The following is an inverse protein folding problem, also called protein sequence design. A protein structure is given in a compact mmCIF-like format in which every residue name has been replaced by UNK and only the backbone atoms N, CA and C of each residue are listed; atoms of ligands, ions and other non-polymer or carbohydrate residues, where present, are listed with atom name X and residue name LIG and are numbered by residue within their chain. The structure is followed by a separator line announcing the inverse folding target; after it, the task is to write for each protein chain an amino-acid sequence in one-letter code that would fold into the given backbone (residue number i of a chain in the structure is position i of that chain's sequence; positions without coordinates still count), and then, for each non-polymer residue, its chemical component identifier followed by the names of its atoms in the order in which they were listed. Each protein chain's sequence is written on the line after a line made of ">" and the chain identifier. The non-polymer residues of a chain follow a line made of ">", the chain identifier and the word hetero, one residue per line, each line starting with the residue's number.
data_IF_264668286666
#
_entry.id   IF_264668286666
#
_cell.length_a   1.000
_cell.length_b   1.000
_cell.length_c   1.000
_cell.angle_alpha   90.00
_cell.angle_beta   90.00
_cell.angle_gamma   90.00
#
_symmetry.space_group_name_H-M   'P 1'
#
loop_
_entity.id
_entity.type
_entity.pdbx_description
1 polymer ?
#
# COMPACT_ATOMS: atom_id res chain seq x y z
N UNK A 1 18.83 2.34 6.03
CA UNK A 1 18.40 0.92 6.72
C UNK A 1 18.28 0.16 5.35
N UNK A 2 18.60 -0.95 5.78
CA UNK A 2 18.01 -2.04 4.66
C UNK A 2 16.70 -2.56 4.57
N UNK A 3 16.32 -2.84 3.53
CA UNK A 3 14.40 -3.77 3.61
C UNK A 3 14.68 -4.53 4.41
N UNK A 4 15.58 -5.37 4.97
CA UNK A 4 15.66 -6.57 5.55
C UNK A 4 15.39 -6.47 7.07
N UNK A 5 16.16 -4.90 7.38
CA UNK A 5 16.50 -4.35 8.64
C UNK A 5 15.25 -3.87 9.07
N UNK A 6 14.68 -3.06 7.55
CA UNK A 6 13.21 -2.88 8.09
C UNK A 6 12.35 -3.54 8.58
N UNK A 7 12.12 -4.53 7.74
CA UNK A 7 11.19 -5.73 7.64
C UNK A 7 11.83 -6.10 9.33
N UNK A 8 12.52 -6.07 10.00
CA UNK A 8 13.15 -6.87 11.39
C UNK A 8 12.40 -5.59 12.51
N UNK A 9 13.20 -4.51 11.85
CA UNK A 9 12.84 -3.75 12.46
C UNK A 9 10.48 -3.57 12.92
N UNK A 10 10.17 -3.80 12.40
CA UNK A 10 8.51 -3.51 11.88
C UNK A 10 8.12 -4.67 12.10
N UNK A 11 8.64 -5.94 12.43
CA UNK A 11 8.16 -7.16 12.89
C UNK A 11 7.10 -7.77 11.83
N UNK A 12 7.50 -7.57 10.71
CA UNK A 12 6.82 -8.22 9.44
C UNK A 12 7.15 -9.47 8.58
N UNK A 13 6.68 -10.61 8.70
CA UNK A 13 6.80 -11.71 8.48
C UNK A 13 8.28 -11.85 7.30
N UNK A 14 8.74 -11.98 7.26
CA UNK A 14 10.22 -12.57 6.47
C UNK A 14 10.08 -13.00 4.62
N UNK A 15 8.79 -13.78 5.15
CA UNK A 15 8.31 -15.05 3.73
C UNK A 15 7.85 -13.93 2.64
N UNK A 16 7.39 -12.93 3.24
CA UNK A 16 6.47 -11.75 1.86
C UNK A 16 7.10 -10.73 1.37
N UNK A 17 6.55 -10.06 0.75
CA UNK A 17 7.33 -8.51 0.36
C UNK A 17 6.58 -7.61 1.55
N UNK A 18 7.86 -6.75 2.11
CA UNK A 18 7.51 -5.55 3.11
C UNK A 18 6.46 -4.87 2.34
N UNK A 19 6.05 -4.78 1.38
CA UNK A 19 5.65 -3.42 0.62
C UNK A 19 4.08 -4.06 0.28
N UNK A 20 4.08 -5.37 0.63
CA UNK A 20 2.13 -5.90 0.52
C UNK A 20 1.61 -5.80 1.94
N UNK A 21 2.51 -5.43 3.10
CA UNK A 21 1.47 -4.66 4.46
C UNK A 21 2.07 -3.50 4.51
N UNK A 22 2.53 -3.01 3.71
CA UNK A 22 2.51 -1.32 3.83
C UNK A 22 1.37 -0.68 3.42
N UNK A 23 1.10 0.19 4.63
CA UNK A 23 -0.09 1.38 4.16
C UNK A 23 0.08 2.37 3.13
N UNK A 24 -1.02 2.78 2.47
CA UNK A 24 -1.06 4.03 1.62
C UNK A 24 0.04 4.90 1.80
N UNK A 25 0.07 5.48 3.19
CA UNK A 25 0.58 6.53 3.60
C UNK A 25 1.69 6.49 3.66
N UNK A 26 2.71 5.38 3.75
CA UNK A 26 3.95 5.04 3.58
C UNK A 26 4.34 4.75 2.24
N UNK A 27 3.80 4.09 1.22
CA UNK A 27 3.98 4.02 -0.37
C UNK A 27 4.10 5.27 -0.92
N UNK A 28 2.81 5.80 -0.42
CA UNK A 28 3.41 7.49 -0.72
C UNK A 28 4.39 7.91 -0.38
N UNK A 29 4.43 7.98 0.43
CA UNK A 29 6.01 8.96 0.91
C UNK A 29 7.23 8.07 0.25
N UNK A 30 7.43 6.65 0.22
CA UNK A 30 8.21 5.80 -0.61
C UNK A 30 8.27 6.82 -2.05
N UNK A 31 7.37 6.73 -3.05
CA UNK A 31 7.33 7.18 -3.99
C UNK A 31 7.52 8.68 -4.53
N UNK A 32 7.07 9.50 -3.18
CA UNK A 32 7.04 10.56 -3.35
C UNK A 32 8.59 11.30 -2.85
N UNK A 33 9.56 9.96 -2.35
CA UNK A 33 10.90 10.41 -1.93
C UNK A 33 11.66 9.50 -3.78
N UNK A 34 11.29 8.89 -4.16
CA UNK A 34 11.82 8.65 -5.25
C UNK A 34 11.51 9.51 -6.33
N UNK A 35 10.24 9.96 -6.57
CA UNK A 35 10.29 11.44 -7.38
C UNK A 35 10.62 12.37 -7.41
N UNK A 36 10.89 13.05 -6.30
CA UNK A 36 11.76 13.84 -5.68
C UNK A 36 13.13 14.15 -5.93
N UNK A 37 13.63 12.64 -5.28
CA UNK A 37 14.69 12.40 -6.12
C UNK A 37 15.69 12.79 -7.14
N UNK A 38 14.90 12.40 -8.34
CA UNK A 38 14.50 12.21 -10.10
C UNK A 38 14.85 13.46 -10.11
N UNK A 39 13.90 14.11 -10.04
CA UNK A 39 13.35 15.55 -10.02
C UNK A 39 14.89 16.45 -9.26
N UNK A 40 15.56 16.54 -8.47
CA UNK A 40 16.38 17.42 -8.01
C UNK A 40 17.69 16.67 -8.43
N UNK A 41 17.72 15.39 -9.05
CA UNK A 41 19.10 14.75 -9.52
C UNK A 41 19.51 15.78 -11.46
N UNK A 42 17.36 15.72 -11.91
CA UNK A 42 17.57 16.49 -13.36
C UNK A 42 17.99 17.99 -12.91
N UNK A 43 17.36 18.75 -12.20
CA UNK A 43 17.54 20.49 -11.90
C UNK A 43 19.12 20.48 -11.61
N UNK A 44 19.85 19.72 -11.06
CA UNK A 44 20.80 20.30 -10.12
C UNK A 44 22.31 19.28 -11.15
N UNK A 45 22.12 18.88 -12.25
CA UNK A 45 22.66 18.01 -13.26
C UNK A 45 23.29 16.96 -12.36
N UNK A 46 23.11 16.29 -11.89
CA UNK A 46 23.90 15.15 -10.60
C UNK A 46 24.47 13.85 -11.40
N UNK A 47 25.66 14.09 -11.34
CA UNK A 47 26.55 12.74 -11.99
C UNK A 47 26.66 12.04 -11.28
N UNK A 48 27.14 10.73 -11.47
CA UNK A 48 28.17 10.05 -10.51
C UNK A 48 27.42 8.90 -9.49
N UNK A 49 27.82 7.97 -9.07
CA UNK A 49 27.18 7.17 -7.69
C UNK A 49 26.71 8.20 -6.61
N UNK A 50 28.45 8.49 -5.91
CA UNK A 50 28.49 9.35 -4.99
C UNK A 50 27.06 10.43 -4.65
N UNK A 51 27.12 11.24 -5.43
CA UNK A 51 26.49 12.82 -5.74
C UNK A 51 24.92 12.37 -5.62
N UNK A 52 24.92 10.82 -6.66
CA UNK A 52 23.22 10.76 -6.35
C UNK A 52 22.75 10.09 -5.15
N UNK A 53 23.57 9.45 -3.95
CA UNK A 53 23.42 8.86 -3.04
C UNK A 53 23.36 9.94 -2.16
N UNK A 54 23.90 10.88 -2.01
CA UNK A 54 23.46 11.79 -1.33
C UNK A 54 22.47 12.36 -1.24
N UNK A 55 22.48 13.20 -2.68
CA UNK A 55 20.88 13.66 -3.17
C UNK A 55 19.53 12.70 -2.67
N UNK A 56 20.02 10.98 -2.90
CA UNK A 56 18.49 10.61 -2.19
C UNK A 56 18.61 10.12 -1.27
N UNK A 57 19.90 10.58 -0.39
CA UNK A 57 19.91 10.31 1.48
C UNK A 57 19.07 12.11 1.76
N UNK A 58 19.62 13.23 1.15
CA UNK A 58 19.41 14.36 1.73
C UNK A 58 17.50 14.47 1.55
N UNK A 59 16.88 13.93 0.29
CA UNK A 59 15.61 14.00 -0.02
C UNK A 59 15.19 12.76 1.14
N UNK A 60 15.57 11.66 1.18
CA UNK A 60 14.75 10.99 2.36
C UNK A 60 14.78 11.31 3.68
N UNK A 61 15.81 12.28 3.77
CA UNK A 61 15.57 13.26 5.13
C UNK A 61 14.38 14.42 5.15
N UNK A 62 14.14 15.28 4.56
CA UNK A 62 13.11 16.10 4.03
C UNK A 62 11.96 15.24 3.94
N UNK A 63 11.30 14.06 3.39
CA UNK A 63 10.34 13.15 3.56
C UNK A 63 10.06 13.02 4.69
N UNK A 64 11.19 13.00 5.46
CA UNK A 64 10.56 12.46 6.83
C UNK A 64 10.66 13.42 7.63
N UNK A 65 11.47 14.37 7.61
CA UNK A 65 11.37 15.11 8.77
C UNK A 65 9.87 16.10 8.33
N UNK A 66 9.21 15.96 6.87
CA UNK A 66 8.23 16.66 6.55
C UNK A 66 7.20 15.93 7.29
N UNK A 67 6.79 14.42 7.26
CA UNK A 67 6.19 13.74 7.76
C UNK A 67 6.16 13.71 9.13
N UNK A 68 6.88 13.94 10.01
CA UNK A 68 6.94 14.06 11.04
C UNK A 68 6.60 15.52 11.93
N UNK A 69 6.83 16.58 10.98
CA UNK A 69 6.23 17.76 11.30
C UNK A 69 4.33 17.91 10.95
N UNK A 70 4.30 17.15 10.19
CA UNK A 70 2.62 17.05 9.51
C UNK A 70 2.10 15.94 10.35
N UNK A 71 2.30 14.94 10.12
CA UNK A 71 1.32 13.79 10.82
C UNK A 71 2.41 13.36 11.94
N UNK A 72 3.17 13.88 12.84
CA UNK A 72 4.08 13.29 13.97
C UNK A 72 4.51 12.11 14.42
N UNK A 73 4.68 11.21 13.17
CA UNK A 73 4.83 9.89 12.97
C UNK A 73 5.63 9.75 11.97
N UNK A 74 6.85 8.80 11.72
CA UNK A 74 8.02 8.85 10.30
C UNK A 74 7.28 7.51 9.59
N UNK A 75 8.03 7.78 8.51
CA UNK A 75 7.32 6.86 7.25
C UNK A 75 7.91 5.56 8.46
N UNK A 76 8.76 4.75 8.65
CA UNK A 76 9.28 3.90 9.46
C UNK A 76 8.46 3.34 10.68
N UNK A 77 7.84 4.19 11.03
CA UNK A 77 7.33 4.32 12.39
C UNK A 77 5.24 3.86 12.02
N UNK A 78 4.75 3.96 10.64
CA UNK A 78 3.68 3.72 10.37
C UNK A 78 3.17 1.99 10.69
N UNK A 79 2.31 2.01 11.43
CA UNK A 79 1.81 0.13 11.65
C UNK A 79 1.95 -0.20 10.19
N UNK A 80 2.01 -1.49 10.15
CA UNK A 80 1.89 -2.38 9.29
C UNK A 80 0.50 -2.93 8.82
N UNK A 81 -0.05 -2.87 7.76
CA UNK A 81 -1.22 -3.04 7.30
C UNK A 81 -1.73 -4.41 6.89
N UNK A 82 -3.23 -5.23 6.33
CA UNK A 82 -3.54 -6.22 6.30
C UNK A 82 -2.51 -6.72 5.10
N UNK A 83 -2.13 -7.88 4.66
CA UNK A 83 -1.96 -8.64 3.59
C UNK A 83 -2.76 -8.28 2.53
N UNK A 84 -2.16 -7.73 1.65
CA UNK A 84 -2.50 -7.17 -0.04
C UNK A 84 -3.76 -8.40 -0.25
N UNK A 85 -3.24 -9.86 -0.49
CA UNK A 85 -3.90 -10.80 -0.88
C UNK A 85 -5.26 -11.09 -0.20
N UNK A 86 -4.71 -10.70 1.38
CA UNK A 86 -6.20 -10.56 2.15
C UNK A 86 -7.14 -9.80 1.82
N UNK A 87 -6.70 -9.29 1.37
CA UNK A 87 -8.12 -7.46 1.58
C UNK A 87 -8.48 -8.05 -0.47
N UNK A 88 -7.66 -8.18 -1.22
CA UNK A 88 -8.15 -8.74 -2.33
C UNK A 88 -9.14 -9.76 -2.21
N UNK A 89 -9.05 -10.91 -1.63
CA UNK A 89 -9.91 -11.90 -1.15
C UNK A 89 -10.93 -11.56 -0.67
N UNK A 90 -11.19 -10.39 0.42
CA UNK A 90 -12.32 -9.56 0.91
C UNK A 90 -13.24 -9.21 0.15
N UNK A 91 -11.99 -8.22 -1.12
CA UNK A 91 -13.05 -7.44 -2.13
C UNK A 91 -14.10 -8.47 -3.08
N UNK A 92 -13.19 -9.15 -2.96
CA UNK A 92 -13.48 -10.46 -3.86
C UNK A 92 -15.52 -11.20 -3.65
N UNK A 93 -14.82 -11.51 -2.38
CA UNK A 93 -16.14 -12.62 -1.78
C UNK A 93 -17.49 -11.01 -1.35
N UNK A 94 -17.07 -9.60 -0.92
CA UNK A 94 -17.96 -8.67 -0.71
C UNK A 94 -18.89 -8.46 -2.62
N UNK A 95 -18.16 -8.10 -3.31
CA UNK A 95 -18.70 -8.33 -4.73
C UNK A 95 -19.38 -9.02 -5.06
N UNK A 96 -19.24 -10.54 -4.73
CA UNK A 96 -20.14 -11.98 -4.89
C UNK A 96 -21.31 -12.14 -4.30
N UNK A 97 -21.17 -11.15 -2.98
CA UNK A 97 -22.15 -10.77 -2.55
C UNK A 97 -23.34 -9.96 -2.53
N UNK A 98 -22.61 -8.98 -2.85
CA UNK A 98 -23.53 -7.79 -3.68
C UNK A 98 -24.35 -8.08 -4.58
N UNK A 99 -23.14 -8.71 -5.96
CA UNK A 99 -24.33 -9.21 -6.94
C UNK A 99 -25.03 -9.69 -6.73
N UNK A 100 -24.95 -11.32 -5.75
CA UNK A 100 -26.03 -11.95 -5.19
C UNK A 100 -27.45 -11.39 -4.64
N UNK A 101 -27.36 -10.22 -3.80
CA UNK A 101 -28.21 -9.50 -3.36
C UNK A 101 -29.32 -8.66 -4.51
N UNK A 102 -28.31 -7.88 -5.57
CA UNK A 102 -28.54 -7.33 -6.63
C UNK A 102 -29.14 -7.98 -7.66
N UNK A 103 -29.13 -9.45 -7.49
CA UNK A 103 -29.98 -10.10 -8.72
C UNK A 103 -31.52 -10.58 -7.90
N UNK A 104 -32.36 -10.14 -8.87
CA UNK A 104 -33.85 -10.33 -8.76
C UNK A 104 -34.11 -11.48 -8.22
N UNK A 105 -34.51 -11.87 -6.58
CA UNK A 105 -35.11 -12.62 -6.81
C UNK A 105 -36.22 -13.45 -7.47
N UNK A 106 -35.98 -14.75 -8.36
CA UNK A 106 -36.79 -15.81 -8.88
C UNK A 106 -38.19 -15.89 -8.48
N UNK A 107 -38.61 -15.22 -8.80
CA UNK A 107 -40.29 -15.70 -8.18
C UNK A 107 -40.55 -17.23 -8.38
N UNK A 108 -40.62 -17.89 -7.24
CA UNK A 108 -41.10 -19.13 -7.16
C UNK A 108 -41.97 -19.31 -7.43
N UNK A 109 -42.71 -19.61 -8.62
CA UNK A 109 -43.93 -20.01 -9.70
C UNK A 109 -44.31 -21.16 -8.86
N UNK A 110 -45.59 -21.33 -7.46
CA UNK A 110 -46.25 -22.35 -7.08
C UNK A 110 -47.12 -23.04 -7.85
N UNK A 111 -46.56 -23.99 -9.16
CA UNK A 111 -47.47 -24.82 -9.43
C UNK A 111 -47.95 -25.60 -8.93
N UNK A 112 -49.26 -25.01 -8.22
CA UNK A 112 -50.54 -25.80 -6.89
C UNK A 112 -51.08 -26.32 -7.99
N UNK A 113 -50.70 -28.00 -8.18
CA UNK A 113 -51.46 -29.04 -8.99
C UNK A 113 -53.09 -28.75 -8.32
N UNK A 114 -54.19 -28.37 -9.02
CA UNK A 114 -55.60 -28.25 -8.97
C UNK A 114 -56.01 -29.57 -10.14
N UNK A 115 -55.63 -31.19 -9.10
CA UNK A 115 -56.77 -32.01 -9.79
C UNK A 115 -58.26 -31.86 -9.78
N UNK A 116 -59.12 -31.63 -10.88
CA UNK A 116 -60.15 -31.97 -10.77
C UNK A 116 -61.02 -31.83 -12.00
#
# INVERSE_FOLDING_TARGET
>A
MSLKSLQDYKGANSSKTLYDFMGITELAANTFRVTQTAERMKKNDVKGINQSATTAKEVGKEVRDIMLRSSGVAPEDLPLEGDISSVKKLIKSANKEMKKLDSPKKKISKSKKSEL
#
